data_IF_773564178391
#
_entry.id   IF_773564178391
#
_cell.length_a   1.000
_cell.length_b   1.000
_cell.length_c   1.000
_cell.angle_alpha   90.00
_cell.angle_beta   90.00
_cell.angle_gamma   90.00
#
_symmetry.space_group_name_H-M   'P 1'
#
loop_
_entity.id
_entity.type
_entity.pdbx_description
1 polymer ?
#
# COMPACT_ATOMS: atom_id res chain seq x y z
N UNK A 1 16.51 -5.96 57.05
CA UNK A 1 17.47 -5.70 55.82
C UNK A 1 16.34 -5.47 54.66
N UNK A 2 16.89 -4.32 53.64
CA UNK A 2 16.05 -3.69 52.38
C UNK A 2 16.55 -4.55 51.18
N UNK A 3 15.73 -5.07 50.30
CA UNK A 3 15.89 -5.20 48.83
C UNK A 3 14.79 -4.23 48.27
N UNK A 4 15.95 -3.90 47.41
CA UNK A 4 15.65 -2.48 46.63
C UNK A 4 15.18 -3.53 45.39
N UNK A 5 13.77 -3.05 44.81
CA UNK A 5 13.41 -3.52 43.46
C UNK A 5 13.93 -2.63 42.39
N UNK A 6 15.00 -3.28 41.57
CA UNK A 6 15.16 -2.43 40.04
C UNK A 6 13.59 -2.52 39.33
N UNK A 7 13.00 -1.38 38.85
CA UNK A 7 12.16 -1.19 37.90
C UNK A 7 13.04 -1.14 36.54
N UNK A 8 13.03 -2.23 36.03
CA UNK A 8 13.67 -2.28 34.45
C UNK A 8 12.62 -1.85 33.33
N UNK A 9 12.44 -0.23 33.31
CA UNK A 9 11.15 -0.04 32.33
C UNK A 9 11.82 -0.24 31.18
N UNK A 10 11.22 -1.23 30.92
CA UNK A 10 11.51 -1.95 29.34
C UNK A 10 11.31 -0.58 28.11
N UNK A 11 12.00 0.08 27.40
CA UNK A 11 11.45 1.21 26.72
C UNK A 11 10.58 1.21 25.64
N UNK A 12 9.67 1.70 25.82
CA UNK A 12 8.97 2.08 24.17
C UNK A 12 9.34 1.95 23.13
N UNK A 13 9.13 0.43 22.21
CA UNK A 13 10.08 0.66 21.23
C UNK A 13 10.15 1.30 20.11
N UNK A 14 10.66 2.31 20.16
CA UNK A 14 10.71 2.98 18.47
C UNK A 14 10.30 2.26 17.00
N UNK A 15 10.51 1.54 17.30
CA UNK A 15 9.67 0.15 16.25
C UNK A 15 7.87 0.73 15.74
N UNK A 16 7.41 0.90 17.16
CA UNK A 16 6.24 1.24 17.20
C UNK A 16 5.31 2.55 16.81
N UNK A 17 6.44 3.39 16.46
CA UNK A 17 5.96 4.68 15.95
C UNK A 17 6.56 4.95 14.12
N UNK A 18 6.88 3.96 13.36
CA UNK A 18 6.80 4.13 12.51
C UNK A 18 6.44 3.46 10.98
N UNK A 19 5.50 4.25 10.51
CA UNK A 19 4.81 3.58 9.33
C UNK A 19 5.13 1.99 9.25
N UNK A 20 4.37 0.85 9.59
CA UNK A 20 4.43 -0.34 8.89
C UNK A 20 4.52 -0.32 7.18
N UNK A 21 5.10 -0.61 6.39
CA UNK A 21 5.10 -1.27 4.90
C UNK A 21 3.98 -2.19 4.73
N UNK A 22 2.81 -2.05 3.69
CA UNK A 22 1.97 -2.81 3.67
C UNK A 22 0.92 -2.17 2.97
N UNK A 23 -0.16 -3.12 2.78
CA UNK A 23 -1.60 -2.56 2.58
C UNK A 23 -2.44 -1.82 4.01
N UNK A 24 -2.74 -0.50 3.65
CA UNK A 24 -3.46 -0.24 4.60
C UNK A 24 -5.04 0.26 3.77
N UNK A 25 -6.51 0.39 4.56
CA UNK A 25 -7.61 0.71 4.27
C UNK A 25 -8.10 1.59 4.96
N UNK A 26 -9.67 1.80 5.26
CA UNK A 26 -10.53 2.31 5.29
C UNK A 26 -11.72 1.45 5.93
N UNK A 27 -12.53 1.16 6.73
CA UNK A 27 -13.52 0.02 6.76
C UNK A 27 -14.85 0.43 6.54
N UNK A 28 -15.08 2.18 6.30
CA UNK A 28 -15.81 3.46 5.57
C UNK A 28 -15.63 3.28 4.11
N UNK A 29 -14.42 3.35 3.84
CA UNK A 29 -14.02 3.40 2.12
C UNK A 29 -13.66 2.32 1.39
N UNK A 30 -14.56 1.21 1.31
CA UNK A 30 -14.07 0.33 0.81
C UNK A 30 -13.94 0.39 -0.80
N UNK A 31 -12.61 -0.27 -0.87
CA UNK A 31 -11.62 -0.34 -2.70
C UNK A 31 -10.87 0.97 -2.38
N UNK A 32 -10.98 1.52 -1.50
CA UNK A 32 -9.41 2.89 -1.13
C UNK A 32 -8.58 2.48 -0.48
N UNK A 33 -7.46 2.88 -0.18
CA UNK A 33 -6.64 2.59 0.66
C UNK A 33 -5.09 3.13 0.21
N UNK A 34 -3.90 2.54 0.92
CA UNK A 34 -2.48 2.86 0.85
C UNK A 34 -1.87 1.49 0.60
N UNK A 35 -1.28 1.66 -0.10
CA UNK A 35 0.18 0.49 -0.41
C UNK A 35 1.47 0.91 -0.12
N UNK A 36 1.86 0.98 1.28
CA UNK A 36 2.87 1.71 1.45
C UNK A 36 4.19 1.34 1.67
N UNK A 37 5.34 2.34 1.55
CA UNK A 37 6.95 1.14 1.62
C UNK A 37 7.59 1.72 1.89
N UNK A 38 8.94 1.33 2.76
CA UNK A 38 10.01 2.04 3.07
C UNK A 38 11.12 1.40 2.32
N UNK A 39 11.95 2.67 2.45
CA UNK A 39 13.41 2.13 1.51
C UNK A 39 14.62 3.18 2.33
N UNK A 40 14.74 2.89 3.84
CA UNK A 40 15.99 3.30 4.53
C UNK A 40 15.00 4.10 5.43
N UNK A 41 15.08 5.70 5.62
CA UNK A 41 14.52 6.67 5.47
C UNK A 41 13.06 7.05 4.99
N UNK A 42 13.38 6.87 4.12
CA UNK A 42 12.12 7.04 2.93
C UNK A 42 10.43 6.20 3.15
N UNK A 43 9.49 6.69 3.42
CA UNK A 43 8.27 6.26 2.95
C UNK A 43 7.96 6.67 1.79
N UNK A 44 7.04 5.86 0.79
CA UNK A 44 6.89 5.71 -0.38
C UNK A 44 5.80 4.98 -0.68
N UNK A 45 4.82 5.21 -1.61
CA UNK A 45 3.77 4.22 -2.24
C UNK A 45 2.64 4.91 -3.38
N UNK A 46 1.55 4.28 -3.03
CA UNK A 46 0.71 4.91 -3.69
C UNK A 46 -0.52 5.02 -2.61
N UNK A 47 -1.10 6.05 -2.35
CA UNK A 47 -3.08 6.19 -2.42
C UNK A 47 -3.72 5.75 -3.70
N UNK A 48 -4.26 4.45 -3.58
CA UNK A 48 -5.14 3.89 -4.36
C UNK A 48 -6.75 4.32 -4.54
N UNK A 49 -7.49 4.39 -5.27
CA UNK A 49 -8.86 5.64 -5.20
C UNK A 49 -9.49 5.13 -6.79
N UNK A 50 -10.38 5.80 -6.80
CA UNK A 50 -11.67 5.77 -7.79
C UNK A 50 -11.49 7.37 -8.44
N UNK A 51 -10.88 7.94 -9.69
CA UNK A 51 -11.81 9.00 -10.16
C UNK A 51 -12.89 9.38 -10.18
N UNK A 52 -13.42 10.48 -9.90
CA UNK A 52 -15.55 11.04 -10.47
C UNK A 52 -15.77 10.18 -11.88
N UNK A 53 -14.99 9.49 -12.82
CA UNK A 53 -15.33 8.64 -13.58
C UNK A 53 -15.32 7.22 -13.14
N UNK A 54 -15.06 7.07 -11.73
CA UNK A 54 -15.37 5.73 -11.35
C UNK A 54 -14.40 4.80 -11.74
N UNK A 55 -13.31 5.25 -12.18
CA UNK A 55 -12.02 4.36 -12.88
C UNK A 55 -10.95 4.61 -12.02
N UNK A 56 -10.68 3.40 -12.06
CA UNK A 56 -9.15 2.94 -10.58
C UNK A 56 -7.99 4.51 -11.30
N UNK A 57 -7.54 4.53 -9.76
CA UNK A 57 -6.24 5.51 -10.20
C UNK A 57 -5.68 5.25 -8.91
N UNK A 58 -4.58 5.68 -9.27
CA UNK A 58 -3.53 5.83 -7.85
C UNK A 58 -2.70 7.23 -7.97
N UNK A 59 -2.36 7.85 -6.55
CA UNK A 59 -1.50 8.70 -6.45
C UNK A 59 -0.42 8.30 -5.80
N UNK A 60 1.21 9.16 -6.45
CA UNK A 60 1.98 8.78 -5.54
C UNK A 60 2.25 9.60 -4.52
N UNK A 61 3.01 9.10 -3.25
CA UNK A 61 3.36 9.53 -1.86
C UNK A 61 4.53 9.37 -1.89
N UNK A 62 5.74 10.06 -1.20
CA UNK A 62 7.01 9.87 -0.94
C UNK A 62 7.33 11.20 0.24
N UNK A 63 7.21 10.73 1.28
CA UNK A 63 8.43 11.43 2.50
C UNK A 63 9.36 10.87 3.05
N UNK A 64 10.42 11.60 3.46
CA UNK A 64 11.39 11.24 4.52
C UNK A 64 11.29 11.27 6.10
N UNK A 65 10.21 11.67 6.30
CA UNK A 65 9.78 12.17 7.54
C UNK A 65 8.88 10.97 8.15
N UNK A 66 8.78 9.28 8.77
CA UNK A 66 8.44 8.42 9.07
C UNK A 66 7.35 8.75 10.56
N UNK A 67 8.23 9.79 11.47
CA UNK A 67 7.46 9.87 12.33
C UNK A 67 6.22 10.91 12.47
N UNK A 68 5.94 12.01 11.45
CA UNK A 68 5.00 12.34 11.00
C UNK A 68 4.77 12.81 9.50
N UNK A 69 4.50 11.54 9.08
CA UNK A 69 4.17 11.76 7.13
C UNK A 69 3.41 12.43 6.67
N UNK A 70 4.43 13.66 6.35
CA UNK A 70 2.93 14.76 5.26
C UNK A 70 3.93 14.89 3.83
N UNK A 71 3.02 15.31 2.73
CA UNK A 71 3.39 15.70 1.72
C UNK A 71 2.17 15.90 0.87
N UNK A 72 3.13 16.15 -0.46
CA UNK A 72 2.30 16.37 -1.69
C UNK A 72 1.65 14.56 -1.93
N UNK A 73 0.43 14.94 -2.80
CA UNK A 73 -0.21 13.99 -3.21
C UNK A 73 -0.36 13.99 -4.87
N UNK A 74 0.80 12.96 -5.68
CA UNK A 74 1.39 13.43 -7.58
C UNK A 74 0.33 11.92 -8.19
N UNK A 75 -0.31 12.69 -9.17
CA UNK A 75 -0.82 12.34 -10.24
C UNK A 75 0.84 11.84 -10.87
N UNK A 76 0.78 10.57 -11.59
CA UNK A 76 1.70 10.13 -12.38
C UNK A 76 1.09 9.69 -13.65
N UNK A 77 1.83 10.63 -14.89
CA UNK A 77 1.25 9.97 -16.32
C UNK A 77 1.93 9.75 -17.10
N UNK A 78 2.21 8.53 -17.91
CA UNK A 78 2.86 8.33 -18.86
C UNK A 78 2.62 9.59 -20.02
N UNK A 79 4.04 9.94 -20.62
CA UNK A 79 4.09 10.95 -21.62
C UNK A 79 5.15 10.18 -22.82
N UNK A 80 5.23 10.65 -23.57
CA UNK A 80 6.12 10.63 -24.81
C UNK A 80 7.30 10.25 -24.74
N UNK A 81 7.95 10.97 -23.76
CA UNK A 81 9.10 10.94 -23.36
C UNK A 81 9.42 10.93 -21.80
N UNK A 82 8.77 9.91 -21.30
CA UNK A 82 8.60 9.00 -20.04
C UNK A 82 6.95 9.66 -18.76
N UNK A 83 7.82 10.28 -17.70
CA UNK A 83 6.43 10.53 -16.85
C UNK A 83 6.69 12.17 -16.48
N UNK A 84 5.30 12.31 -16.63
CA UNK A 84 4.62 13.65 -15.91
C UNK A 84 4.47 13.48 -14.41
N UNK A 85 4.79 14.42 -13.72
CA UNK A 85 4.17 14.59 -12.10
C UNK A 85 3.47 15.72 -11.52
N UNK A 86 2.73 15.48 -11.56
CA UNK A 86 2.06 16.82 -11.40
C UNK A 86 1.13 16.73 -9.78
N UNK A 87 1.59 17.48 -8.77
CA UNK A 87 1.12 17.73 -7.60
C UNK A 87 -0.47 17.83 -7.62
N UNK A 88 -1.28 17.07 -6.74
CA UNK A 88 -3.07 17.36 -7.45
C UNK A 88 -3.55 17.36 -5.86
N UNK A 89 -2.99 17.10 -4.66
CA UNK A 89 -3.27 17.28 -3.78
C UNK A 89 -2.20 17.38 -2.59
N UNK A 90 -2.75 17.37 -1.60
CA UNK A 90 -1.35 17.18 0.02
C UNK A 90 -2.32 15.95 0.86
N UNK A 91 -0.90 15.28 1.78
CA UNK A 91 -1.82 14.54 2.59
C UNK A 91 -0.97 14.53 3.69
N UNK A 92 -1.41 13.85 4.85
CA UNK A 92 -0.69 13.83 6.23
C UNK A 92 -0.70 11.89 6.62
N UNK A 93 -0.24 11.61 7.46
CA UNK A 93 -0.36 10.44 7.97
C UNK A 93 0.05 10.30 9.79
N UNK A 94 -1.47 10.77 10.64
CA UNK A 94 -1.10 10.71 11.93
C UNK A 94 -1.29 9.34 12.56
N UNK A 95 -0.57 9.07 13.38
CA UNK A 95 -0.55 8.08 14.45
C UNK A 95 -1.79 8.10 15.47
N UNK A 96 -3.03 7.64 15.71
CA UNK A 96 -4.01 7.77 16.03
C UNK A 96 -4.34 6.27 17.26
N UNK A 97 -5.09 6.46 18.13
CA UNK A 97 -5.18 5.47 19.01
C UNK A 97 -7.00 5.35 19.10
N UNK A 98 -7.73 6.54 18.35
CA UNK A 98 -9.00 6.44 18.12
C UNK A 98 -9.43 7.00 16.86
N UNK A 99 -10.56 6.33 16.42
CA UNK A 99 -10.83 6.81 15.12
C UNK A 99 -12.08 7.81 15.20
N UNK A 100 -11.96 8.86 14.56
CA UNK A 100 -13.58 10.05 14.78
C UNK A 100 -14.50 9.62 13.81
N UNK A 101 -14.98 8.30 13.29
CA UNK A 101 -15.78 7.98 12.35
C UNK A 101 -16.79 7.19 13.54
N UNK A 102 -16.50 6.94 14.63
CA UNK A 102 -17.68 6.15 15.63
C UNK A 102 -17.41 4.54 15.01
N UNK A 103 -16.77 4.35 14.36
CA UNK A 103 -16.41 2.54 13.97
C UNK A 103 -15.92 1.82 15.03
N UNK A 104 -16.01 1.25 15.57
CA UNK A 104 -15.24 0.27 16.58
C UNK A 104 -14.25 -0.35 15.53
N UNK A 105 -13.19 -0.82 15.39
CA UNK A 105 -12.26 -1.63 14.78
C UNK A 105 -11.07 -3.01 16.53
N UNK A 106 -12.33 -3.93 16.44
CA UNK A 106 -11.58 -4.66 17.02
C UNK A 106 -10.11 -5.50 16.40
N UNK A 107 -9.55 -5.62 16.68
CA UNK A 107 -8.45 -6.26 16.26
C UNK A 107 -7.41 -5.76 15.27
N UNK A 108 -7.91 -4.47 15.10
CA UNK A 108 -6.66 -3.68 14.49
C UNK A 108 -5.42 -3.60 14.95
N UNK A 109 -4.23 -3.66 14.26
CA UNK A 109 -2.96 -3.94 14.68
C UNK A 109 -2.03 -2.84 14.61
N UNK A 110 -2.78 -1.46 14.13
CA UNK A 110 -2.27 -0.27 14.61
C UNK A 110 -3.71 0.41 13.82
N UNK A 111 -3.51 2.19 14.04
CA UNK A 111 -4.56 2.77 13.32
C UNK A 111 -3.73 4.21 13.38
N UNK A 112 -3.98 4.63 11.98
CA UNK A 112 -3.72 6.21 11.36
C UNK A 112 -4.36 6.71 10.76
N UNK A 113 -5.11 8.10 10.95
CA UNK A 113 -5.88 9.13 10.65
C UNK A 113 -4.78 9.85 9.27
N UNK A 114 -5.21 9.28 8.50
CA UNK A 114 -5.10 9.71 6.61
C UNK A 114 -6.03 11.18 6.78
N UNK A 115 -5.10 11.80 6.47
CA UNK A 115 -5.77 13.37 6.16
C UNK A 115 -5.38 13.53 4.89
N UNK A 116 -6.08 14.02 4.11
CA UNK A 116 -6.00 14.54 2.69
C UNK A 116 -6.31 15.59 2.02
N UNK A 117 -6.11 16.40 0.52
CA UNK A 117 -6.86 17.11 0.21
C UNK A 117 -6.58 16.81 -1.04
N UNK A 118 -7.48 16.40 -2.26
CA UNK A 118 -7.77 16.38 -3.20
C UNK A 118 -8.84 17.40 -4.07
N UNK A 119 -8.67 18.11 -5.27
CA UNK A 119 -9.05 19.16 -5.85
C UNK A 119 -9.56 20.16 -5.14
N UNK A 120 -9.32 20.38 -3.79
CA UNK A 120 -9.63 21.28 -2.62
C UNK A 120 -10.86 20.98 -2.14
N UNK A 121 -10.88 19.05 -2.05
CA UNK A 121 -11.82 18.51 -1.02
C UNK A 121 -11.21 18.17 -0.29
N UNK A 122 -11.13 18.67 1.03
CA UNK A 122 -10.55 17.83 2.36
C UNK A 122 -11.11 16.85 3.23
N UNK A 123 -10.69 15.64 3.39
CA UNK A 123 -10.62 14.34 3.83
C UNK A 123 -10.15 13.33 4.42
N UNK A 124 -10.87 13.07 6.03
CA UNK A 124 -10.27 12.47 7.04
C UNK A 124 -10.97 10.95 6.87
N UNK A 125 -9.86 10.13 6.67
CA UNK A 125 -10.38 8.80 6.47
C UNK A 125 -9.14 7.84 8.14
N UNK A 126 -9.79 7.21 8.83
CA UNK A 126 -9.28 6.17 9.62
C UNK A 126 -8.54 4.68 8.78
N UNK A 127 -7.33 4.78 8.54
CA UNK A 127 -6.95 3.91 8.01
C UNK A 127 -6.05 2.53 8.97
N UNK A 128 -6.61 1.39 8.52
CA UNK A 128 -5.85 0.30 9.70
C UNK A 128 -4.34 -0.63 8.66
N UNK A 129 -4.31 -1.73 9.06
CA UNK A 129 -3.04 -2.26 7.94
C UNK A 129 -4.52 -3.56 7.32
N UNK A 130 -4.64 -3.94 6.37
CA UNK A 130 -5.41 -4.85 5.66
C UNK A 130 -4.61 -6.34 5.78
N UNK A 131 -3.42 -6.28 5.33
CA UNK A 131 -2.81 -7.77 6.11
C UNK A 131 -2.78 -7.63 7.35
N UNK A 132 -2.53 -8.99 7.84
CA UNK A 132 -2.13 -9.99 9.22
C UNK A 132 -0.90 -8.82 9.47
N UNK A 133 -0.19 -8.94 10.34
CA UNK A 133 1.55 -8.85 10.67
C UNK A 133 1.85 -10.49 9.95
N UNK A 134 3.29 -10.01 9.29
CA UNK A 134 4.04 -11.15 9.06
C UNK A 134 4.78 -10.65 10.09
N UNK A 135 5.16 -12.43 10.85
CA UNK A 135 6.14 -13.10 11.57
C UNK A 135 7.22 -13.71 11.28
N UNK A 136 6.92 -13.62 9.21
CA UNK A 136 8.08 -14.26 8.27
C UNK A 136 8.99 -13.22 7.97
N UNK A 137 10.38 -13.62 8.29
CA UNK A 137 10.94 -12.69 6.95
C UNK A 137 10.87 -13.34 5.58
N UNK A 138 9.96 -13.01 5.21
CA UNK A 138 10.41 -13.37 3.65
C UNK A 138 11.19 -12.10 2.82
N UNK A 139 12.42 -12.41 2.19
CA UNK A 139 12.77 -13.54 1.12
C UNK A 139 12.64 -12.22 0.08
N UNK A 140 13.84 -11.76 -0.84
CA UNK A 140 14.13 -10.76 -1.81
C UNK A 140 12.79 -10.28 -2.44
N UNK A 141 12.07 -10.92 -2.26
CA UNK A 141 10.61 -10.71 -3.14
C UNK A 141 9.46 -9.77 -2.59
N UNK A 142 9.39 -9.79 -1.36
CA UNK A 142 8.56 -8.41 -0.70
C UNK A 142 9.34 -7.18 -1.11
N UNK A 143 8.37 -6.34 -1.83
CA UNK A 143 8.19 -4.70 -1.36
C UNK A 143 8.15 -4.11 -2.90
N UNK A 144 8.52 -3.14 -3.61
CA UNK A 144 8.44 -2.49 -4.50
C UNK A 144 9.55 -2.84 -5.76
N UNK A 145 8.94 -2.97 -7.06
CA UNK A 145 9.64 -3.59 -8.08
C UNK A 145 9.29 -2.48 -8.91
N UNK A 146 10.43 -2.25 -10.03
CA UNK A 146 10.13 -1.93 -11.13
C UNK A 146 11.59 -1.96 -12.06
N UNK A 147 11.17 -1.72 -13.46
CA UNK A 147 12.38 -1.51 -14.62
C UNK A 147 12.73 -0.30 -14.51
N UNK A 148 14.32 0.14 -14.46
CA UNK A 148 14.78 1.17 -14.60
C UNK A 148 14.58 1.62 -16.02
N UNK A 149 14.64 0.43 -16.57
CA UNK A 149 15.04 1.19 -18.63
C UNK A 149 13.29 1.29 -19.05
N UNK A 150 12.16 1.15 -18.12
CA UNK A 150 11.08 1.58 -18.71
C UNK A 150 10.20 1.81 -17.26
N UNK A 151 10.86 3.45 -16.93
CA UNK A 151 10.09 3.95 -15.75
C UNK A 151 8.46 3.92 -16.15
N UNK A 152 7.57 3.91 -14.85
CA UNK A 152 5.96 4.26 -14.61
C UNK A 152 5.09 3.31 -14.84
N UNK A 153 5.73 1.67 -14.43
CA UNK A 153 5.13 0.69 -14.23
C UNK A 153 5.86 -0.20 -13.05
N UNK A 154 5.02 -0.95 -12.91
CA UNK A 154 5.87 -1.88 -11.77
C UNK A 154 4.82 -2.87 -10.73
N UNK A 155 5.51 -3.52 -9.77
CA UNK A 155 4.87 -4.26 -9.05
C UNK A 155 4.85 -3.80 -7.59
N UNK A 156 3.83 -3.74 -6.33
CA UNK A 156 3.83 -3.97 -4.81
C UNK A 156 3.90 -5.50 -5.12
N UNK A 157 4.40 -6.29 -3.76
CA UNK A 157 4.50 -7.28 -3.44
C UNK A 157 4.84 -7.40 -2.41
N UNK A 158 3.27 -8.11 -1.45
CA UNK A 158 3.20 -8.48 -0.30
C UNK A 158 2.95 -10.07 0.16
N UNK A 159 3.77 -10.71 1.07
CA UNK A 159 3.53 -12.55 1.62
C UNK A 159 3.21 -11.90 2.78
N UNK A 160 1.98 -13.06 3.11
CA UNK A 160 1.14 -12.86 4.21
C UNK A 160 0.93 -14.65 4.85
N UNK A 161 0.70 -14.25 6.13
CA UNK A 161 0.86 -15.53 5.98
C UNK A 161 -1.25 -16.17 6.62
N UNK A 162 -1.89 -17.02 5.97
CA UNK A 162 -3.13 -17.11 6.51
C UNK A 162 -3.09 -18.08 7.67
N UNK A 163 -4.77 -18.43 8.77
CA UNK A 163 -4.44 -19.15 9.50
C UNK A 163 -4.54 -20.86 9.47
N UNK A 164 -4.63 -20.80 7.97
CA UNK A 164 -3.82 -22.24 7.76
C UNK A 164 -2.76 -22.42 7.48
N UNK A 165 -1.98 -21.70 7.73
CA UNK A 165 -0.45 -21.35 7.48
C UNK A 165 -0.12 -21.72 6.56
N UNK A 166 -0.87 -21.44 5.61
CA UNK A 166 0.03 -21.27 3.59
C UNK A 166 -0.12 -19.60 3.51
N UNK A 167 1.30 -19.75 3.11
CA UNK A 167 1.56 -17.99 2.49
C UNK A 167 0.96 -18.25 1.44
N UNK A 168 0.79 -16.86 1.51
CA UNK A 168 -0.34 -15.78 0.74
C UNK A 168 0.73 -14.82 -0.22
N UNK A 169 0.32 -14.56 -1.40
CA UNK A 169 1.09 -13.41 -2.06
C UNK A 169 -0.38 -12.58 -2.61
N UNK A 170 -0.34 -11.33 -2.19
CA UNK A 170 -0.77 -10.20 -2.20
C UNK A 170 0.10 -9.04 -3.67
N UNK A 171 -0.31 -9.27 -4.79
CA UNK A 171 0.81 -8.21 -5.82
C UNK A 171 -0.42 -7.06 -6.56
N UNK A 172 0.05 -5.70 -6.07
CA UNK A 172 -0.45 -4.90 -6.94
C UNK A 172 0.31 -4.76 -8.59
N UNK A 173 0.03 -4.57 -9.71
CA UNK A 173 0.41 -3.77 -10.29
C UNK A 173 -0.01 -2.41 -10.82
N UNK A 174 1.19 -1.41 -10.92
CA UNK A 174 0.63 -0.27 -11.15
C UNK A 174 1.40 -0.19 -12.50
N UNK A 175 0.42 0.62 -13.49
CA UNK A 175 0.48 0.71 -14.94
C UNK A 175 -0.24 2.07 -15.63
N UNK A 176 0.15 2.35 -17.17
CA UNK A 176 -0.84 3.37 -17.50
C UNK A 176 -1.46 2.88 -18.79
N UNK A 177 -2.95 3.07 -19.57
CA UNK A 177 -3.34 2.64 -20.26
C UNK A 177 -3.21 3.65 -21.46
N UNK A 178 -3.71 3.73 -22.41
CA UNK A 178 -3.36 4.12 -23.63
C UNK A 178 -3.50 5.55 -24.10
N UNK A 179 -4.10 6.41 -22.94
CA UNK A 179 -4.37 7.66 -22.63
C UNK A 179 -2.86 8.39 -21.79
N UNK A 180 -2.15 7.33 -21.30
CA UNK A 180 -0.89 7.63 -19.87
C UNK A 180 -1.78 7.67 -19.08
N UNK A 181 -3.10 7.25 -18.56
CA UNK A 181 -3.45 7.51 -17.27
C UNK A 181 -3.34 6.57 -16.58
N UNK A 182 -2.86 6.65 -15.04
CA UNK A 182 -2.64 5.67 -14.28
C UNK A 182 -3.57 4.62 -14.02
N UNK A 183 -3.09 3.25 -13.76
CA UNK A 183 -4.20 2.35 -13.81
C UNK A 183 -3.71 1.47 -13.11
N UNK A 184 -4.11 0.77 -12.08
CA UNK A 184 -3.77 -0.07 -10.71
C UNK A 184 -4.47 -1.57 -11.23
N UNK A 185 -4.12 -2.76 -10.92
CA UNK A 185 -4.80 -4.32 -10.88
C UNK A 185 -3.73 -5.24 -9.69
N UNK A 186 -4.53 -5.87 -9.26
CA UNK A 186 -4.18 -6.92 -8.13
C UNK A 186 -4.15 -8.32 -8.27
N UNK A 187 -3.90 -9.28 -7.77
CA UNK A 187 -3.86 -10.68 -7.93
C UNK A 187 -3.81 -11.43 -6.46
N UNK A 188 -4.21 -12.46 -6.27
CA UNK A 188 -3.90 -13.05 -4.67
C UNK A 188 -3.55 -14.36 -5.19
N UNK A 189 -2.85 -15.22 -4.42
CA UNK A 189 -2.48 -16.52 -4.55
C UNK A 189 -1.83 -17.07 -3.48
N UNK A 190 -2.11 -18.50 -3.26
CA UNK A 190 -1.00 -18.86 -2.25
C UNK A 190 0.40 -18.68 -3.10
N UNK A 191 1.42 -18.66 -2.40
CA UNK A 191 2.68 -18.79 -2.41
C UNK A 191 3.14 -20.19 -2.71
N UNK A 192 3.52 -20.33 -4.53
CA UNK A 192 3.86 -21.82 -4.81
C UNK A 192 5.53 -21.73 -4.83
N UNK A 193 5.81 -20.98 -5.66
CA UNK A 193 6.72 -21.19 -6.60
C UNK A 193 7.68 -19.57 -6.96
N UNK A 194 8.92 -19.77 -7.25
CA UNK A 194 9.66 -18.75 -8.14
C UNK A 194 9.14 -17.97 -9.40
N UNK A 195 8.05 -19.21 -10.09
CA UNK A 195 7.87 -18.64 -11.17
C UNK A 195 5.88 -18.21 -11.02
N UNK A 196 5.28 -17.41 -11.11
CA UNK A 196 4.21 -17.36 -11.03
C UNK A 196 3.58 -16.58 -12.13
N UNK A 197 2.09 -17.50 -13.22
CA UNK A 197 1.45 -16.72 -13.77
C UNK A 197 -0.11 -16.61 -12.99
N UNK A 198 -0.62 -15.44 -13.31
CA UNK A 198 -1.68 -15.20 -12.24
C UNK A 198 -2.40 -14.11 -12.96
N UNK A 199 -4.30 -14.17 -13.08
CA UNK A 199 -4.80 -13.20 -13.32
C UNK A 199 -4.90 -12.20 -12.62
N UNK A 200 -4.83 -10.70 -13.10
CA UNK A 200 -4.98 -9.54 -12.76
C UNK A 200 -6.51 -8.89 -12.56
N UNK A 201 -7.15 -8.39 -11.43
CA UNK A 201 -7.91 -7.68 -11.31
C UNK A 201 -8.43 -6.35 -11.04
N UNK A 202 -8.87 -5.45 -11.98
CA UNK A 202 -9.23 -3.99 -11.20
C UNK A 202 -10.43 -4.40 -10.22
N UNK A 203 -9.98 -3.41 -9.26
CA UNK A 203 -11.85 -2.90 -8.67
C UNK A 203 -12.71 -2.18 -9.41
N UNK A 204 -13.87 -2.35 -9.59
CA UNK A 204 -14.93 -1.46 -10.22
C UNK A 204 -15.72 -0.51 -9.03
N UNK A 205 -15.95 0.79 -9.02
CA UNK A 205 -16.97 1.26 -8.47
C UNK A 205 -18.25 1.38 -8.92
N UNK A 206 -19.13 0.96 -8.75
CA UNK A 206 -20.42 1.16 -9.43
C UNK A 206 -21.20 2.52 -9.69
N UNK A 207 -20.75 2.83 -8.00
CA UNK A 207 -20.69 3.97 -7.53
C UNK A 207 -19.86 5.00 -6.36
N UNK A 208 -19.65 5.70 -6.20
CA UNK A 208 -18.83 6.82 -5.06
C UNK A 208 -20.26 6.78 -4.18
N UNK A 209 -19.64 6.37 -3.33
CA UNK A 209 -20.39 6.87 -1.77
C UNK A 209 -21.47 6.28 -1.52
N UNK A 210 -22.24 4.86 -2.30
CA UNK A 210 -23.04 4.12 -2.04
C UNK A 210 -22.82 3.39 -0.26
N UNK A 211 -23.81 2.39 -0.23
CA UNK A 211 -23.68 1.26 0.74
C UNK A 211 -22.39 0.70 0.16
N UNK A 212 -21.30 0.22 0.67
CA UNK A 212 -20.47 -0.51 0.19
C UNK A 212 -21.16 -2.03 -0.60
N UNK A 213 -20.72 -1.71 -1.94
CA UNK A 213 -21.19 -2.65 -2.58
C UNK A 213 -20.26 -3.87 -2.60
N UNK A 214 -20.40 -5.36 -2.98
CA UNK A 214 -19.47 -5.99 -3.09
C UNK A 214 -18.74 -5.52 -4.14
N UNK A 215 -17.26 -5.87 -3.54
CA UNK A 215 -16.10 -4.78 -4.60
C UNK A 215 -16.55 -5.61 -5.68
N UNK A 216 -16.59 -5.39 -6.81
CA UNK A 216 -16.98 -6.07 -8.39
C UNK A 216 -15.30 -5.95 -8.61
N UNK A 217 -14.94 -6.86 -9.16
CA UNK A 217 -13.27 -7.14 -10.05
C UNK A 217 -13.75 -7.59 -11.47
N UNK A 218 -13.42 -6.66 -12.28
CA UNK A 218 -13.07 -7.24 -13.62
C UNK A 218 -11.55 -7.90 -13.85
N UNK A 219 -11.44 -8.78 -14.88
CA UNK A 219 -10.33 -9.46 -15.22
C UNK A 219 -9.74 -8.53 -15.98
N UNK A 220 -8.16 -7.85 -15.90
CA UNK A 220 -7.94 -7.31 -17.17
C UNK A 220 -6.25 -7.65 -17.32
N UNK A 221 -6.12 -8.87 -17.22
CA UNK A 221 -5.07 -9.42 -17.92
C UNK A 221 -4.34 -11.04 -17.10
N UNK A 222 -3.38 -11.17 -17.86
CA UNK A 222 -2.48 -12.03 -16.83
C UNK A 222 -0.83 -11.43 -17.03
N UNK A 223 -0.41 -11.54 -15.88
CA UNK A 223 1.23 -11.52 -15.86
C UNK A 223 1.85 -12.89 -15.52
N UNK A 224 3.13 -12.83 -15.97
CA UNK A 224 3.93 -13.36 -15.20
C UNK A 224 5.46 -12.89 -14.35
N UNK A 225 5.23 -13.64 -13.03
CA UNK A 225 6.57 -13.56 -12.31
C UNK A 225 7.50 -14.25 -12.31
N UNK A 226 8.88 -14.23 -12.55
CA UNK A 226 9.63 -15.10 -13.01
C UNK A 226 11.33 -14.63 -12.10
N UNK A 227 11.02 -15.33 -10.47
CA UNK A 227 12.20 -14.55 -10.02
C UNK A 227 13.82 -15.73 -10.30
N UNK A 228 14.38 -14.46 -10.88
CA UNK A 228 16.11 -15.05 -10.68
C UNK A 228 16.98 -15.23 -9.71
N UNK A 229 17.48 -15.60 -9.60
CA UNK A 229 18.82 -15.72 -8.68
C UNK A 229 20.21 -15.09 -9.17
N UNK A 230 20.30 -13.73 -9.06
CA UNK A 230 20.97 -13.09 -9.43
C UNK A 230 22.69 -13.82 -8.75
N UNK A 231 23.50 -14.57 -9.25
CA UNK A 231 24.60 -14.70 -8.95
C UNK A 231 25.12 -13.19 -9.23
N UNK A 232 26.24 -12.84 -8.01
CA UNK A 232 26.67 -11.59 -7.97
C UNK A 232 28.16 -11.65 -8.52
N UNK A 233 27.95 -10.73 -9.62
CA UNK A 233 29.51 -10.93 -10.85
C UNK A 233 30.76 -10.65 -9.52
N UNK A 234 31.64 -11.83 -9.96
CA UNK A 234 32.94 -11.71 -8.71
C UNK A 234 33.14 -10.20 -9.31
N UNK A 235 34.21 -9.63 -8.50
CA UNK A 235 34.81 -8.47 -8.79
C UNK A 235 35.71 -8.26 -9.68
#
# INVERSE_FOLDING_TARGET
>A
MASALWGLVWGSSVAAQSVESGLWYDRVHAGHGLDLHRAGTTLFGAFYSYGTDGQTRWLWLQVDDLADPSGDLWQVARVADGLSLSAVGRFSLRRTEVCTDALSRPGARALRQFEFELEGTAQVWCVEPLLPADSHPLQTVDGAWYDPAEPGWGLFAHHYLRPDLQVWTYRSLYFHDADGRPRWAFAQSAWSEADLTQRYYTPVAECLGCPPPVALTSEVGTARIHLQDVSPEPP
#
